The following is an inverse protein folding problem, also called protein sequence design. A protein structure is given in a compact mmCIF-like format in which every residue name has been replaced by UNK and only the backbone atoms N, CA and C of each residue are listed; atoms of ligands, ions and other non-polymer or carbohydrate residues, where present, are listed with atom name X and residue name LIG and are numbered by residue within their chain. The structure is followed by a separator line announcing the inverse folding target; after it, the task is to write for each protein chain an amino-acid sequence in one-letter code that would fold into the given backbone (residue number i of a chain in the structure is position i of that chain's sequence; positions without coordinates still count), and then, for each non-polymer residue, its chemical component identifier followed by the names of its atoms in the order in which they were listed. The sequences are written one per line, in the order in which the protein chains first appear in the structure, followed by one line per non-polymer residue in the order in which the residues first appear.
data_IF_708417803057
#
_entry.id   IF_708417803057
#
_cell.length_a   1.000
_cell.length_b   1.000
_cell.length_c   1.000
_cell.angle_alpha   90.00
_cell.angle_beta   90.00
_cell.angle_gamma   90.00
#
_symmetry.space_group_name_H-M   'P 1'
#
loop_
_entity.id
_entity.type
_entity.pdbx_description
1 polymer ?
#
# COMPACT_ATOMS: atom_id res chain seq x y z
N UNK A 1 -15.07 1.37 -25.12
CA UNK A 1 -14.86 2.17 -25.90
C UNK A 1 -12.87 2.17 -25.63
N UNK A 2 -12.85 2.00 -27.07
CA UNK A 2 -12.04 2.93 -27.45
C UNK A 2 -10.64 3.37 -26.74
N UNK A 3 -9.51 3.08 -26.65
CA UNK A 3 -8.06 3.52 -27.72
C UNK A 3 -6.90 2.82 -27.53
N UNK A 4 -7.34 1.63 -29.01
CA UNK A 4 -6.02 1.11 -28.75
C UNK A 4 -5.62 0.87 -30.47
N UNK A 5 -5.91 2.19 -31.27
CA UNK A 5 -5.36 1.89 -32.97
C UNK A 5 -3.75 2.14 -33.03
N UNK A 6 -3.73 1.05 -33.78
CA UNK A 6 -2.42 1.43 -34.71
C UNK A 6 -1.04 2.10 -33.82
N UNK A 7 0.01 1.10 -33.25
CA UNK A 7 1.37 1.00 -33.62
C UNK A 7 1.85 0.53 -34.32
N UNK A 8 2.40 0.73 -35.72
CA UNK A 8 2.87 0.06 -36.77
C UNK A 8 4.29 -0.43 -36.52
N UNK A 9 4.61 -1.64 -37.16
CA UNK A 9 5.81 -2.19 -37.21
C UNK A 9 7.22 -1.88 -38.13
N UNK A 10 8.06 -1.69 -37.31
CA UNK A 10 9.43 -1.18 -38.05
C UNK A 10 9.68 0.50 -37.83
N UNK A 11 10.32 0.71 -36.94
CA UNK A 11 11.80 1.51 -36.68
C UNK A 11 12.33 0.72 -35.82
N UNK A 12 13.84 0.15 -35.98
CA UNK A 12 14.60 -0.38 -34.50
C UNK A 12 15.46 0.97 -34.24
N UNK A 13 15.22 1.63 -33.18
CA UNK A 13 15.69 2.92 -33.08
C UNK A 13 15.62 2.36 -31.55
N UNK A 14 16.73 1.99 -30.94
CA UNK A 14 17.45 1.54 -29.24
C UNK A 14 17.10 2.70 -28.77
N UNK A 15 15.84 3.15 -28.10
CA UNK A 15 15.73 3.77 -27.31
C UNK A 15 16.44 3.59 -26.14
N UNK A 16 17.01 4.43 -25.15
CA UNK A 16 17.65 4.04 -24.62
C UNK A 16 16.76 4.27 -23.09
N UNK A 17 16.30 2.69 -22.68
CA UNK A 17 15.93 2.35 -21.72
C UNK A 17 16.04 3.54 -20.20
N UNK A 18 15.61 4.23 -20.18
CA UNK A 18 15.64 5.12 -18.69
C UNK A 18 14.85 4.40 -17.98
N UNK A 19 15.36 4.12 -17.11
CA UNK A 19 14.61 3.43 -15.69
C UNK A 19 13.85 4.72 -15.06
N UNK A 20 14.52 5.61 -14.70
CA UNK A 20 14.19 7.08 -14.33
C UNK A 20 12.92 7.36 -14.81
N UNK A 21 12.68 7.23 -16.39
CA UNK A 21 10.93 6.96 -16.61
C UNK A 21 9.71 7.28 -16.38
N UNK A 22 9.90 5.81 -15.31
CA UNK A 22 8.83 5.04 -14.77
C UNK A 22 9.11 5.32 -13.03
N UNK A 23 10.06 5.28 -12.38
CA UNK A 23 10.10 5.49 -11.34
C UNK A 23 11.16 6.91 -11.23
N UNK A 24 10.52 8.07 -11.17
CA UNK A 24 11.00 9.31 -11.13
C UNK A 24 11.67 9.28 -9.93
N UNK A 25 13.16 9.42 -10.14
CA UNK A 25 14.33 9.79 -8.95
C UNK A 25 14.28 11.54 -9.05
N UNK A 26 14.50 12.25 -7.35
CA UNK A 26 14.62 12.96 -7.29
C UNK A 26 16.19 13.59 -7.94
N UNK A 27 15.72 15.23 -8.68
CA UNK A 27 17.07 15.24 -9.20
C UNK A 27 18.54 15.13 -8.04
N UNK A 28 18.19 15.79 -7.10
CA UNK A 28 19.21 15.73 -6.12
C UNK A 28 19.94 14.53 -5.46
N UNK A 29 18.99 13.59 -5.08
CA UNK A 29 19.57 11.93 -5.72
C UNK A 29 20.07 11.28 -6.51
N UNK A 30 20.16 11.74 -7.68
CA UNK A 30 20.31 10.86 -8.59
C UNK A 30 21.61 10.27 -8.96
N UNK A 31 22.65 10.90 -8.00
CA UNK A 31 23.73 10.22 -8.17
C UNK A 31 24.17 9.86 -7.05
N UNK A 32 23.27 9.54 -5.98
CA UNK A 32 23.73 8.92 -4.59
C UNK A 32 22.63 7.13 -4.97
N UNK A 33 22.20 7.25 -6.12
CA UNK A 33 21.22 5.94 -6.51
C UNK A 33 22.21 5.06 -7.18
N UNK A 34 22.06 4.01 -6.47
CA UNK A 34 22.55 2.92 -7.19
C UNK A 34 22.21 2.53 -8.59
N UNK A 35 23.13 1.99 -9.72
CA UNK A 35 22.05 1.86 -10.32
C UNK A 35 21.15 0.58 -10.65
N UNK A 36 20.05 0.67 -11.11
CA UNK A 36 19.40 -0.77 -11.37
C UNK A 36 20.10 -1.54 -12.26
N UNK A 37 20.09 -3.30 -11.93
CA UNK A 37 20.81 -3.87 -12.86
C UNK A 37 19.74 -4.69 -12.96
N UNK A 38 18.64 -4.33 -13.05
CA UNK A 38 17.15 -4.38 -13.95
C UNK A 38 17.37 -3.77 -14.94
N UNK A 39 17.53 -4.34 -16.54
CA UNK A 39 16.94 -3.62 -17.90
C UNK A 39 15.94 -4.20 -18.40
N UNK A 40 14.51 -3.85 -19.18
CA UNK A 40 13.97 -4.47 -19.71
C UNK A 40 14.50 -4.74 -21.13
N UNK A 41 14.40 -6.38 -21.38
CA UNK A 41 15.42 -7.21 -22.59
C UNK A 41 14.37 -7.20 -23.72
N UNK A 42 13.85 -6.43 -24.78
CA UNK A 42 13.07 -6.67 -26.07
C UNK A 42 12.94 -8.45 -26.30
N UNK A 43 11.96 -9.06 -26.09
CA UNK A 43 11.66 -10.56 -26.36
C UNK A 43 12.14 -11.47 -25.16
N UNK A 44 12.60 -10.71 -24.19
CA UNK A 44 13.26 -11.53 -22.79
C UNK A 44 11.89 -11.18 -21.71
N UNK A 45 11.78 -9.88 -21.32
CA UNK A 45 10.91 -9.20 -20.50
C UNK A 45 9.91 -9.16 -20.39
N UNK A 46 8.54 -9.82 -19.79
CA UNK A 46 7.18 -9.98 -20.21
C UNK A 46 6.58 -8.35 -20.04
N UNK A 47 6.59 -8.31 -21.62
CA UNK A 47 5.46 -6.90 -22.09
C UNK A 47 4.17 -7.37 -21.99
N UNK A 48 3.46 -6.17 -22.15
CA UNK A 48 1.83 -6.17 -22.10
C UNK A 48 1.09 -6.90 -23.04
N UNK A 49 2.03 -6.76 -24.64
CA UNK A 49 1.25 -8.06 -25.48
C UNK A 49 1.42 -9.30 -25.28
N UNK A 50 2.55 -10.23 -24.49
CA UNK A 50 2.72 -10.86 -23.92
C UNK A 50 2.06 -11.52 -22.83
N UNK A 51 1.69 -10.65 -22.14
CA UNK A 51 0.90 -10.71 -20.85
C UNK A 51 -0.23 -11.02 -21.43
N UNK A 52 -0.67 -10.34 -22.38
CA UNK A 52 -2.42 -10.45 -22.79
C UNK A 52 -2.38 -11.91 -23.82
N UNK A 53 -1.80 -12.37 -24.57
CA UNK A 53 -1.47 -13.58 -24.91
C UNK A 53 -1.09 -14.98 -24.36
N UNK A 54 -1.72 -13.99 -22.89
CA UNK A 54 -0.88 -15.10 -21.76
C UNK A 54 -3.16 -15.50 -20.89
N UNK A 55 -3.88 -14.66 -21.50
CA UNK A 55 -5.25 -14.66 -21.13
C UNK A 55 -6.06 -15.14 -22.09
N UNK A 56 -7.25 -16.10 -21.23
CA UNK A 56 -8.28 -16.44 -22.44
C UNK A 56 -8.81 -15.73 -22.84
N UNK A 57 -9.77 -15.90 -23.83
CA UNK A 57 -11.01 -14.93 -24.17
C UNK A 57 -11.57 -14.11 -22.77
N UNK A 58 -12.41 -15.21 -21.70
CA UNK A 58 -13.33 -14.88 -20.88
C UNK A 58 -12.15 -14.07 -19.84
N UNK A 59 -10.79 -14.19 -19.70
CA UNK A 59 -10.17 -13.78 -18.55
C UNK A 59 -8.88 -14.72 -17.66
N UNK A 60 -9.22 -16.22 -18.25
CA UNK A 60 -7.99 -17.07 -16.89
C UNK A 60 -6.60 -16.89 -17.56
N UNK A 61 -5.89 -16.56 -16.85
CA UNK A 61 -4.53 -16.33 -16.47
C UNK A 61 -3.84 -18.06 -16.91
N UNK A 62 -2.79 -18.35 -17.99
CA UNK A 62 -1.93 -19.16 -17.72
C UNK A 62 -0.50 -18.48 -16.76
N UNK A 63 -1.00 -18.56 -16.16
CA UNK A 63 0.11 -18.00 -14.99
C UNK A 63 1.87 -18.67 -14.83
N UNK A 64 1.36 -19.78 -15.28
CA UNK A 64 2.46 -21.16 -15.30
C UNK A 64 3.43 -20.26 -16.25
N UNK A 65 2.74 -20.11 -17.74
CA UNK A 65 3.91 -19.21 -18.91
C UNK A 65 3.90 -17.70 -17.76
N UNK A 66 3.11 -17.42 -17.22
CA UNK A 66 3.94 -16.05 -16.93
C UNK A 66 5.01 -16.30 -16.36
N UNK A 67 4.94 -17.04 -14.75
CA UNK A 67 5.69 -16.80 -13.78
C UNK A 67 7.21 -17.65 -14.74
N UNK A 68 6.93 -18.26 -15.52
CA UNK A 68 8.41 -19.04 -16.49
C UNK A 68 9.08 -17.33 -17.25
N UNK A 69 8.24 -16.66 -17.71
CA UNK A 69 8.71 -15.42 -18.27
C UNK A 69 9.34 -14.13 -17.16
N UNK A 70 8.61 -14.22 -15.82
CA UNK A 70 8.78 -13.27 -15.06
C UNK A 70 10.15 -13.94 -14.55
N UNK A 71 10.38 -15.05 -14.36
CA UNK A 71 11.70 -15.19 -13.40
C UNK A 71 12.75 -15.66 -14.31
N UNK A 72 12.63 -15.63 -15.63
CA UNK A 72 13.68 -15.22 -16.85
C UNK A 72 14.14 -13.85 -17.36
N UNK A 73 13.30 -12.98 -17.36
CA UNK A 73 13.47 -11.64 -17.96
C UNK A 73 12.60 -10.18 -17.03
N UNK A 74 12.14 -11.03 -15.93
CA UNK A 74 11.19 -10.11 -14.89
C UNK A 74 10.16 -9.00 -15.97
N UNK A 75 9.24 -8.46 -14.80
CA UNK A 75 8.04 -7.40 -15.61
C UNK A 75 8.71 -6.47 -16.21
N UNK A 76 8.20 -6.07 -17.09
CA UNK A 76 8.03 -4.83 -17.83
C UNK A 76 6.91 -3.87 -17.19
N UNK A 77 7.82 -2.19 -16.50
CA UNK A 77 7.22 -1.52 -15.48
C UNK A 77 6.07 -1.04 -15.81
N UNK A 78 5.06 -0.71 -16.84
CA UNK A 78 3.81 -0.15 -17.40
C UNK A 78 2.72 -1.44 -17.01
N UNK A 79 3.53 -2.72 -16.89
CA UNK A 79 2.27 -3.76 -16.78
C UNK A 79 2.34 -4.40 -14.93
N UNK A 80 3.70 -3.94 -14.28
CA UNK A 80 3.48 -4.30 -12.91
C UNK A 80 2.54 -4.30 -12.13
N UNK A 81 1.97 -3.35 -11.79
CA UNK A 81 0.58 -3.36 -11.39
C UNK A 81 -0.38 -4.83 -11.63
N UNK A 82 -0.50 -4.85 -12.95
CA UNK A 82 -1.39 -5.85 -13.13
C UNK A 82 -0.60 -7.80 -12.71
N UNK A 83 0.70 -7.86 -13.30
CA UNK A 83 0.97 -8.80 -12.97
C UNK A 83 1.19 -9.37 -11.56
N UNK A 84 1.38 -8.18 -10.69
CA UNK A 84 1.51 -8.56 -9.07
C UNK A 84 0.17 -8.70 -8.87
N UNK A 85 -0.40 -8.70 -8.95
CA UNK A 85 -1.99 -8.95 -8.48
C UNK A 85 -2.13 -10.34 -8.35
N UNK A 86 -1.52 -11.20 -9.47
CA UNK A 86 -1.89 -12.47 -9.22
C UNK A 86 -0.64 -13.28 -8.74
N UNK A 87 0.69 -12.78 -8.87
CA UNK A 87 1.65 -13.17 -8.10
C UNK A 87 1.63 -12.99 -6.81
N UNK A 88 0.67 -12.01 -6.21
CA UNK A 88 0.73 -11.75 -4.92
C UNK A 88 -0.41 -12.70 -4.18
N UNK A 89 -1.26 -13.43 -5.20
CA UNK A 89 -2.39 -13.65 -4.75
C UNK A 89 -3.86 -13.46 -4.51
N UNK A 90 -3.70 -11.91 -5.16
CA UNK A 90 -4.98 -10.88 -4.97
C UNK A 90 -6.12 -11.27 -6.16
N UNK A 91 -5.76 -11.76 -6.99
CA UNK A 91 -6.60 -12.49 -7.99
C UNK A 91 -6.32 -14.61 -8.49
N UNK A 92 -7.12 -15.08 -8.30
CA UNK A 92 -6.91 -16.36 -8.93
C UNK A 92 -6.83 -16.26 -10.58
N UNK A 93 -5.85 -16.97 -10.85
CA UNK A 93 -5.69 -17.31 -12.24
C UNK A 93 -6.55 -17.78 -13.32
N UNK A 94 -7.75 -18.73 -12.38
CA UNK A 94 -8.85 -19.06 -13.04
C UNK A 94 -10.35 -18.00 -12.83
N UNK A 95 -9.52 -17.19 -12.63
CA UNK A 95 -10.84 -16.15 -12.27
C UNK A 95 -11.36 -15.34 -13.84
N UNK A 96 -11.98 -14.99 -13.73
CA UNK A 96 -12.62 -14.37 -15.24
C UNK A 96 -12.62 -12.81 -15.05
N UNK A 97 -12.45 -11.92 -15.98
CA UNK A 97 -12.90 -10.62 -16.03
C UNK A 97 -13.66 -9.87 -15.24
N UNK A 98 -14.56 -10.36 -15.23
CA UNK A 98 -15.90 -10.05 -14.72
C UNK A 98 -15.65 -10.36 -13.01
N UNK A 99 -15.32 -11.77 -12.61
CA UNK A 99 -15.27 -12.12 -11.02
C UNK A 99 -14.00 -10.79 -10.45
N UNK A 100 -13.07 -10.45 -11.25
CA UNK A 100 -11.98 -9.83 -10.89
C UNK A 100 -12.58 -8.82 -10.46
N UNK A 101 -13.26 -7.79 -11.26
CA UNK A 101 -14.14 -6.85 -11.33
C UNK A 101 -14.84 -6.83 -10.11
N UNK A 102 -15.96 -7.72 -10.09
CA UNK A 102 -16.28 -7.75 -8.80
C UNK A 102 -15.74 -7.74 -7.59
N UNK A 103 -14.89 -8.67 -7.47
CA UNK A 103 -14.01 -8.46 -6.59
C UNK A 103 -13.07 -7.66 -5.76
N UNK A 104 -12.76 -6.94 -6.74
CA UNK A 104 -12.17 -5.52 -6.42
C UNK A 104 -12.78 -4.94 -5.90
N UNK A 105 -14.16 -4.43 -6.58
CA UNK A 105 -15.43 -3.52 -6.46
C UNK A 105 -15.76 -4.51 -4.47
N UNK A 106 -15.56 -5.40 -4.12
CA UNK A 106 -15.91 -5.88 -2.72
C UNK A 106 -14.61 -5.41 -1.81
N UNK A 107 -13.63 -5.93 -2.11
CA UNK A 107 -12.38 -5.47 -1.33
C UNK A 107 -12.14 -3.94 -1.10
N UNK A 108 -12.82 -3.00 -2.07
CA UNK A 108 -12.65 -1.87 -2.10
C UNK A 108 -14.00 -1.24 -0.65
N UNK A 109 -15.38 -1.82 -1.29
CA UNK A 109 -16.05 -1.42 0.32
C UNK A 109 -15.66 -1.96 1.18
N UNK A 110 -15.13 -3.35 1.54
CA UNK A 110 -14.56 -4.09 3.11
C UNK A 110 -13.55 -2.19 3.35
N UNK A 111 -12.25 -2.68 2.52
CA UNK A 111 -11.26 -1.64 2.98
C UNK A 111 -12.03 -0.48 3.27
N UNK A 112 -12.88 0.11 2.67
CA UNK A 112 -13.40 1.21 3.03
C UNK A 112 -14.28 1.09 4.49
N UNK A 113 -14.80 0.08 4.67
CA UNK A 113 -15.39 0.33 5.88
C UNK A 113 -14.94 -0.27 7.34
N UNK A 114 -13.50 -1.06 6.54
CA UNK A 114 -12.42 -0.97 7.94
C UNK A 114 -11.66 0.12 8.14
N UNK A 115 -11.32 1.18 7.18
CA UNK A 115 -10.83 2.51 6.93
C UNK A 115 -11.99 3.03 7.78
N UNK A 116 -13.14 3.42 7.75
CA UNK A 116 -14.33 4.48 8.71
C UNK A 116 -14.29 3.93 9.48
N UNK A 117 -13.83 2.41 10.12
CA UNK A 117 -13.77 1.80 11.44
C UNK A 117 -12.58 2.73 12.40
N UNK A 118 -11.42 2.62 11.38
CA UNK A 118 -10.33 3.05 12.42
C UNK A 118 -10.71 4.61 12.07
N UNK A 119 -11.12 5.45 11.25
CA UNK A 119 -11.49 6.96 11.05
C UNK A 119 -12.00 7.25 12.48
N UNK A 120 -13.25 6.34 13.00
CA UNK A 120 -14.41 6.71 14.28
C UNK A 120 -13.24 6.67 15.19
N UNK A 121 -12.39 5.90 15.49
CA UNK A 121 -10.96 5.95 16.43
C UNK A 121 -10.13 6.76 16.74
N UNK A 122 -9.85 7.24 15.63
CA UNK A 122 -8.80 8.04 15.02
C UNK A 122 -8.58 8.62 13.83
N UNK A 123 -9.46 10.04 14.19
CA UNK A 123 -9.94 11.43 12.88
C UNK A 123 -8.95 11.89 11.56
N UNK A 124 -7.50 11.24 12.16
CA UNK A 124 -6.44 11.45 11.33
C UNK A 124 -6.46 9.97 10.12
N UNK A 125 -7.02 9.23 10.21
CA UNK A 125 -7.31 8.09 9.36
C UNK A 125 -8.27 8.62 7.98
N UNK A 126 -7.35 8.50 6.86
CA UNK A 126 -8.02 9.34 5.98
C UNK A 126 -8.03 10.45 5.51
N UNK A 127 -7.64 11.34 6.40
CA UNK A 127 -7.93 12.91 6.48
C UNK A 127 -6.54 13.29 5.43
N UNK A 128 -6.35 12.72 4.77
CA UNK A 128 -4.63 13.32 4.40
C UNK A 128 -3.33 13.61 4.84
N UNK A 129 -3.24 13.27 6.08
CA UNK A 129 -2.24 13.74 7.13
C UNK A 129 -1.79 12.02 7.83
N UNK A 130 -0.90 12.31 8.15
CA UNK A 130 -0.32 11.45 9.27
C UNK A 130 0.25 12.06 10.50
N UNK A 131 0.25 11.11 11.80
CA UNK A 131 0.88 11.40 12.93
C UNK A 131 1.88 10.54 13.33
N UNK A 132 2.75 11.77 13.41
CA UNK A 132 4.08 12.05 13.96
C UNK A 132 5.01 12.06 15.26
N UNK A 133 3.49 12.88 16.30
CA UNK A 133 3.75 12.91 17.49
C UNK A 133 3.50 12.26 18.49
N UNK A 134 3.71 11.91 19.72
CA UNK A 134 2.64 11.21 20.53
C UNK A 134 1.70 12.12 21.07
N UNK A 135 0.72 11.73 20.64
CA UNK A 135 -0.36 12.36 21.37
C UNK A 135 -0.95 11.70 22.78
N UNK A 136 -0.89 10.54 23.11
CA UNK A 136 -1.49 10.04 23.71
C UNK A 136 -0.20 9.02 25.01
N UNK A 137 -0.42 9.11 26.07
CA UNK A 137 0.93 8.07 27.07
C UNK A 137 0.37 6.88 27.04
N UNK A 138 1.17 5.69 27.51
CA UNK A 138 0.97 4.10 27.83
C UNK A 138 -0.12 3.93 28.26
N UNK A 139 -0.59 4.88 29.51
CA UNK A 139 -2.16 4.76 30.38
C UNK A 139 -3.42 5.29 29.34
N UNK A 140 -3.12 6.04 28.16
CA UNK A 140 -3.98 6.26 27.38
C UNK A 140 -4.45 7.33 27.92
N UNK A 141 -4.02 8.73 28.51
CA UNK A 141 -4.30 9.80 28.46
C UNK A 141 -3.51 10.51 27.43
N UNK A 142 -4.18 12.19 27.25
CA UNK A 142 -3.12 13.03 25.86
C UNK A 142 -2.61 13.82 27.10
N UNK A 143 -1.41 13.80 25.90
CA UNK A 143 -0.04 14.22 26.44
C UNK A 143 -0.45 15.67 26.45
N UNK A 144 -1.19 16.46 27.14
CA UNK A 144 -1.31 17.34 27.39
C UNK A 144 -0.14 18.16 27.73
N UNK A 145 0.58 19.35 26.67
CA UNK A 145 1.25 20.42 27.48
C UNK A 145 0.76 21.24 28.39
N UNK A 146 1.39 22.05 29.07
CA UNK A 146 1.32 22.38 30.16
C UNK A 146 0.27 23.42 30.80
N UNK A 147 -0.96 23.13 31.10
CA UNK A 147 -1.77 23.95 31.90
C UNK A 147 -2.49 23.42 32.44
N UNK A 148 -2.54 23.06 33.55
CA UNK A 148 -3.14 21.95 34.20
C UNK A 148 -4.23 22.11 34.25
N UNK A 149 -5.21 21.11 34.82
CA UNK A 149 -6.28 20.95 35.63
C UNK A 149 -6.69 19.44 35.83
N UNK A 150 -6.45 18.84 36.63
CA UNK A 150 -6.72 17.56 37.20
C UNK A 150 -8.47 17.42 37.64
N UNK A 151 -8.80 16.58 36.93
CA UNK A 151 -10.07 16.53 37.92
C UNK A 151 -10.18 15.00 37.99
N UNK A 152 -10.29 14.45 39.05
CA UNK A 152 -10.28 12.92 39.50
C UNK A 152 -11.73 12.36 39.95
N UNK A 153 -12.15 11.70 39.09
CA UNK A 153 -13.76 11.46 39.29
C UNK A 153 -13.84 9.96 39.48
N UNK A 154 -14.66 9.30 40.58
CA UNK A 154 -14.46 7.94 41.31
C UNK A 154 -15.30 6.31 40.19
N UNK A 155 -14.06 5.52 40.64
CA UNK A 155 -14.91 4.18 40.71
C UNK A 155 -15.88 3.45 41.58
N UNK A 156 -16.91 3.01 40.87
CA UNK A 156 -17.83 2.05 41.36
C UNK A 156 -18.04 1.03 40.22
N UNK A 157 -18.24 -0.40 40.13
CA UNK A 157 -17.94 -1.47 39.46
C UNK A 157 -19.55 -2.20 39.20
N UNK A 158 -19.69 -2.23 37.80
CA UNK A 158 -20.76 -3.01 37.16
C UNK A 158 -20.59 -3.94 36.07
N UNK A 159 -21.63 -5.48 36.17
CA UNK A 159 -20.71 -5.84 35.45
C UNK A 159 -20.43 -6.18 33.67
N UNK A 160 -20.94 -5.35 33.09
CA UNK A 160 -21.03 -4.73 32.08
C UNK A 160 -19.92 -4.59 31.42
N UNK A 161 -18.52 -3.56 31.93
CA UNK A 161 -17.42 -2.94 31.70
C UNK A 161 -16.20 -3.69 31.17
N UNK A 162 -16.60 -5.22 31.39
CA UNK A 162 -15.09 -5.94 30.84
C UNK A 162 -14.53 -5.87 29.54
N UNK A 163 -15.60 -6.00 28.20
CA UNK A 163 -15.54 -5.59 27.02
C UNK A 163 -15.36 -4.00 26.38
N UNK A 164 -15.76 -2.90 26.72
CA UNK A 164 -15.72 -2.05 26.50
C UNK A 164 -14.15 -1.51 26.90
N UNK A 165 -13.81 -1.67 28.26
CA UNK A 165 -12.50 -1.79 29.06
C UNK A 165 -11.20 -2.53 28.05
N UNK A 166 -11.88 -4.01 27.34
CA UNK A 166 -11.05 -4.60 26.60
C UNK A 166 -10.38 -4.05 25.31
N UNK A 167 -11.64 -3.21 24.71
CA UNK A 167 -11.80 -2.03 23.23
C UNK A 167 -11.10 -1.31 23.59
N UNK A 168 -11.23 -0.97 24.70
CA UNK A 168 -10.44 0.31 24.84
C UNK A 168 -8.82 0.24 24.86
N UNK A 169 -8.10 -0.71 25.43
CA UNK A 169 -7.00 -1.29 25.78
C UNK A 169 -6.21 -1.44 24.56
N UNK A 170 -7.45 -2.41 23.53
CA UNK A 170 -6.87 -2.51 22.02
C UNK A 170 -7.02 -1.24 21.54
N UNK A 171 -7.83 -0.56 21.97
CA UNK A 171 -7.42 1.11 20.84
C UNK A 171 -6.09 2.17 20.83
N UNK A 172 -6.24 2.22 23.00
CA UNK A 172 -4.70 2.41 23.10
C UNK A 172 -3.64 2.00 22.55
N UNK A 173 -3.52 0.53 22.38
CA UNK A 173 -2.40 0.05 21.97
C UNK A 173 -2.55 0.01 20.40
N UNK A 174 -3.33 0.25 19.72
CA UNK A 174 -3.64 0.52 18.23
C UNK A 174 -2.52 2.05 17.52
N UNK A 175 -3.21 2.68 18.80
CA UNK A 175 -3.16 3.99 18.68
C UNK A 175 -1.70 4.65 18.51
N UNK A 176 -0.69 3.97 19.94
CA UNK A 176 0.39 3.98 20.06
C UNK A 176 1.26 3.68 18.92
N UNK A 177 0.91 2.43 18.40
CA UNK A 177 1.73 2.33 16.92
C UNK A 177 1.48 2.97 15.98
N UNK A 178 0.51 4.44 15.58
CA UNK A 178 -0.30 5.32 14.72
C UNK A 178 1.36 6.15 14.71
N UNK A 179 2.02 6.30 15.33
CA UNK A 179 3.22 7.33 15.86
C UNK A 179 4.34 6.76 15.07
N UNK A 180 4.74 5.37 15.23
CA UNK A 180 5.76 4.69 14.82
C UNK A 180 5.56 4.22 13.01
N UNK A 181 4.37 4.70 12.79
CA UNK A 181 4.14 4.17 11.37
C UNK A 181 4.16 5.58 10.87
N UNK A 182 3.81 6.57 11.60
CA UNK A 182 4.37 8.34 10.95
C UNK A 182 5.35 8.61 10.91
N UNK A 183 6.44 8.24 11.48
CA UNK A 183 7.94 8.19 11.14
C UNK A 183 8.63 7.14 10.62
N UNK A 184 7.81 6.03 10.26
CA UNK A 184 8.54 5.25 9.38
C UNK A 184 8.16 5.68 7.94
N UNK A 185 6.57 6.17 7.79
CA UNK A 185 6.43 6.79 6.56
C UNK A 185 7.25 8.12 6.11
N UNK A 186 7.65 8.76 6.94
CA UNK A 186 8.50 9.73 6.71
C UNK A 186 10.00 9.55 6.31
N UNK A 187 10.26 8.15 6.70
CA UNK A 187 12.04 7.81 6.27
C UNK A 187 11.81 7.19 4.88
N UNK A 188 10.72 6.61 4.87
CA UNK A 188 10.16 5.99 3.35
C UNK A 188 10.38 6.48 2.00
N UNK A 189 11.53 5.82 1.51
CA UNK A 189 11.99 5.96 -0.06
C UNK A 189 11.93 7.66 -0.25
N UNK A 190 13.14 8.47 0.47
CA UNK A 190 13.10 10.12 -0.24
C UNK A 190 13.68 10.25 -1.47
N UNK A 191 13.66 8.84 -2.16
CA UNK A 191 14.64 9.27 -3.39
C UNK A 191 13.51 9.40 -4.28
N UNK A 192 12.45 8.91 -4.10
CA UNK A 192 11.63 8.69 -4.90
C UNK A 192 10.59 9.90 -4.90
N UNK A 193 10.07 10.42 -6.08
CA UNK A 193 9.55 11.46 -6.35
C UNK A 193 8.12 11.69 -5.82
N UNK A 194 7.33 10.06 -5.87
CA UNK A 194 6.43 9.54 -5.57
C UNK A 194 6.04 10.01 -4.33
N UNK A 195 7.12 9.72 -3.07
CA UNK A 195 6.63 10.14 -1.89
C UNK A 195 7.10 11.61 -1.10
N UNK A 196 7.44 12.33 -2.29
CA UNK A 196 7.28 13.91 -1.59
C UNK A 196 5.90 14.44 -1.67
N UNK A 197 5.11 13.62 -2.23
CA UNK A 197 3.94 14.32 -2.30
C UNK A 197 3.01 14.00 -1.02
N UNK A 198 2.75 14.55 -0.08
CA UNK A 198 2.02 14.34 1.28
C UNK A 198 0.79 13.61 1.39
N UNK A 199 0.08 13.66 -0.47
CA UNK A 199 -1.40 12.68 0.27
C UNK A 199 -0.97 11.15 -0.58
N UNK A 200 -0.02 10.83 -1.34
CA UNK A 200 0.83 9.61 -1.04
C UNK A 200 1.06 9.05 -0.09
N UNK A 201 2.11 9.58 0.95
CA UNK A 201 3.01 9.41 2.19
C UNK A 201 1.50 9.46 3.60
N UNK A 202 0.54 10.14 2.88
CA UNK A 202 -0.97 9.93 3.61
C UNK A 202 -1.35 8.70 3.38
N UNK A 203 -1.56 8.06 2.50
CA UNK A 203 -2.10 6.96 1.87
C UNK A 203 -0.80 5.57 2.07
N UNK A 204 0.00 5.53 2.47
CA UNK A 204 1.00 4.33 2.46
C UNK A 204 0.48 4.43 4.24
N UNK A 205 0.43 5.53 4.99
CA UNK A 205 0.16 5.89 6.48
C UNK A 205 -1.01 5.07 6.67
N UNK A 206 -2.50 5.60 5.76
CA UNK A 206 -3.35 5.14 6.06
C UNK A 206 -3.60 3.00 6.11
N UNK A 207 -2.98 2.96 4.68
CA UNK A 207 -2.89 1.18 4.73
C UNK A 207 -2.52 0.78 5.52
N UNK A 208 -0.93 0.67 6.88
CA UNK A 208 -0.08 0.65 6.98
C UNK A 208 -1.13 0.85 8.58
N UNK A 209 -1.84 1.95 9.36
CA UNK A 209 -2.81 1.83 9.85
C UNK A 209 -3.51 1.33 9.98
N UNK A 210 -4.42 1.29 9.24
CA UNK A 210 -5.64 0.51 8.73
C UNK A 210 -5.23 -1.80 9.00
N UNK A 211 -3.96 -1.93 8.28
CA UNK A 211 -3.47 -3.06 8.62
C UNK A 211 -3.62 -3.78 9.95
N UNK A 212 -2.39 -2.58 10.83
CA UNK A 212 -2.21 -3.05 12.19
C UNK A 212 -3.52 -3.00 13.15
N UNK A 213 -4.62 -2.62 12.82
CA UNK A 213 -5.91 -2.78 13.29
C UNK A 213 -6.65 -3.83 12.96
N UNK A 214 -6.45 -4.42 11.94
CA UNK A 214 -7.47 -5.27 11.13
C UNK A 214 -6.45 -7.10 11.88
N UNK A 215 -4.93 -6.94 11.46
CA UNK A 215 -4.08 -8.21 12.20
C UNK A 215 -3.22 -7.66 13.54
N UNK A 216 -3.66 -7.65 14.68
CA UNK A 216 -3.76 -7.22 15.67
C UNK A 216 -2.52 -8.37 16.29
N UNK A 217 -2.53 -9.63 15.85
CA UNK A 217 -1.34 -10.23 16.17
C UNK A 217 -0.12 -10.04 15.81
N UNK A 218 -0.05 -9.53 14.75
CA UNK A 218 1.35 -8.60 13.94
C UNK A 218 1.24 -7.56 14.44
N UNK A 219 0.39 -6.60 14.40
CA UNK A 219 0.22 -5.44 14.41
C UNK A 219 1.18 -4.73 13.36
N UNK A 220 1.76 -3.30 13.48
CA UNK A 220 2.82 -3.16 13.25
C UNK A 220 4.28 -3.30 13.35
N UNK A 221 5.32 -3.78 12.43
CA UNK A 221 6.18 -4.16 12.36
C UNK A 221 7.04 -3.31 12.06
N UNK A 222 8.57 -2.57 12.44
CA UNK A 222 9.56 -1.63 11.82
C UNK A 222 9.91 -2.32 10.44
N UNK A 223 10.12 -1.92 9.36
CA UNK A 223 10.79 -2.65 8.41
C UNK A 223 12.42 -2.78 8.67
N UNK A 224 13.14 -3.46 8.30
CA UNK A 224 14.53 -3.50 8.34
C UNK A 224 14.98 -2.55 6.77
#
# INVERSE_FOLDING_TARGET
MKLISEMDCCTREQEAWDPDSYYLIRPECRHDVPKTHFKPRIGRTLSAKRLHASFSEDGHLDIAKVIRRVQRGGVHPTIKGVVWEFLLGCYDPDSTFDERTQLRQQRRLEYNTLKSKCKEMEPTVGSGRLITAAMITEDGHPIDNPDGISSKENVQPDGYRNDNVIKDKEVIQWKLTLQQIGLDVLRTDRVLIYYEDQENQARLWDILAVYSWVDKDIGYCQGE
#
